data_IF_554312901533
#
_entry.id   IF_554312901533
#
_cell.length_a   1.000
_cell.length_b   1.000
_cell.length_c   1.000
_cell.angle_alpha   90.00
_cell.angle_beta   90.00
_cell.angle_gamma   90.00
#
_symmetry.space_group_name_H-M   'P 1'
#
loop_
_entity.id
_entity.type
_entity.pdbx_description
1 polymer ?
#
# COMPACT_ATOMS: atom_id res chain seq x y z
N UNK A 1 -17.32 -8.64 3.61
CA UNK A 1 -15.49 -8.66 4.15
C UNK A 1 -15.71 -9.32 5.48
N UNK A 2 -15.43 -10.13 5.30
CA UNK A 2 -15.23 -10.72 6.58
C UNK A 2 -14.38 -10.70 8.20
N UNK A 3 -15.18 -10.34 8.90
CA UNK A 3 -14.90 -9.92 10.18
C UNK A 3 -14.07 -10.58 11.17
N UNK A 4 -14.42 -12.08 11.00
CA UNK A 4 -13.29 -13.13 11.92
C UNK A 4 -12.05 -13.00 11.17
N UNK A 5 -12.00 -12.93 10.06
CA UNK A 5 -10.86 -12.99 9.15
C UNK A 5 -10.11 -11.79 9.28
N UNK A 6 -10.53 -10.74 9.14
CA UNK A 6 -10.06 -9.48 9.56
C UNK A 6 -9.63 -9.05 11.01
N UNK A 7 -10.27 -10.19 12.14
CA UNK A 7 -9.92 -10.21 13.52
C UNK A 7 -8.40 -10.80 13.62
N UNK A 8 -8.49 -11.70 13.16
CA UNK A 8 -7.31 -12.73 13.23
C UNK A 8 -5.99 -12.29 12.37
N UNK A 9 -6.07 -11.32 10.84
CA UNK A 9 -5.02 -10.70 10.80
C UNK A 9 -4.36 -9.28 11.54
N UNK A 10 -5.20 -9.00 12.13
CA UNK A 10 -5.05 -7.96 13.10
C UNK A 10 -4.18 -8.63 14.47
N UNK A 11 -4.59 -9.44 14.62
CA UNK A 11 -3.93 -10.08 15.78
C UNK A 11 -2.49 -10.63 15.36
N UNK A 12 -2.83 -11.51 13.89
CA UNK A 12 -1.20 -11.87 13.59
C UNK A 12 -0.12 -10.54 13.07
N UNK A 13 -0.70 -9.65 12.63
CA UNK A 13 0.26 -8.82 12.22
C UNK A 13 0.44 -7.31 13.68
N UNK A 14 -0.54 -7.80 14.91
CA UNK A 14 -0.26 -6.82 15.50
C UNK A 14 -0.52 -5.07 15.32
N UNK A 15 -2.01 -5.39 14.87
CA UNK A 15 -2.13 -3.66 14.40
C UNK A 15 -3.43 -3.40 15.67
N UNK A 16 -3.15 -1.86 15.86
CA UNK A 16 -3.93 -1.30 16.62
C UNK A 16 -4.73 -0.34 16.13
N UNK A 17 -6.06 0.48 17.21
CA UNK A 17 -6.53 1.18 16.31
C UNK A 17 -5.98 2.68 15.58
N UNK A 18 -4.64 2.59 15.66
CA UNK A 18 -3.80 3.93 15.38
C UNK A 18 -3.14 3.44 14.12
N UNK A 19 -3.26 2.10 13.75
CA UNK A 19 -2.56 1.66 12.28
C UNK A 19 -4.19 1.57 11.29
N UNK A 20 -5.22 1.31 11.83
CA UNK A 20 -6.68 1.55 10.94
C UNK A 20 -7.45 2.52 10.90
N UNK A 21 -8.04 3.06 9.87
CA UNK A 21 -9.76 3.88 10.11
C UNK A 21 -10.22 3.59 9.51
N UNK A 22 -11.66 3.81 9.56
CA UNK A 22 -12.58 3.75 8.94
C UNK A 22 -13.01 4.93 8.32
N UNK A 23 -13.42 4.97 6.87
CA UNK A 23 -13.61 5.68 5.68
C UNK A 23 -15.10 5.41 5.35
N UNK A 24 -16.02 5.74 5.76
CA UNK A 24 -16.88 5.59 5.07
C UNK A 24 -17.81 4.19 5.45
N UNK A 25 -17.40 3.07 4.60
CA UNK A 25 -17.97 1.83 4.50
C UNK A 25 -16.48 0.92 4.39
N UNK A 26 -15.18 1.39 4.17
CA UNK A 26 -13.91 1.08 4.20
C UNK A 26 -13.35 1.13 5.28
N UNK A 27 -12.54 0.29 5.65
CA UNK A 27 -11.32 0.10 6.31
C UNK A 27 -9.87 0.50 5.61
N UNK A 28 -9.30 1.43 6.30
CA UNK A 28 -8.06 1.39 5.61
C UNK A 28 -6.73 1.51 6.70
N UNK A 29 -5.71 0.79 5.71
CA UNK A 29 -4.99 0.65 7.12
C UNK A 29 -3.56 1.76 6.66
N UNK A 30 -3.02 2.19 7.86
CA UNK A 30 -2.10 3.14 7.36
C UNK A 30 -1.10 3.37 7.41
N UNK A 31 0.19 3.93 7.02
CA UNK A 31 1.47 3.54 7.16
C UNK A 31 1.92 2.67 7.94
N UNK A 32 1.80 2.86 9.37
CA UNK A 32 2.18 2.59 9.87
C UNK A 32 1.65 0.91 10.19
N UNK A 33 0.84 0.74 9.86
CA UNK A 33 -0.03 -0.35 9.92
C UNK A 33 0.99 -1.31 8.69
N UNK A 34 0.64 -0.93 7.41
CA UNK A 34 1.66 -1.60 6.32
C UNK A 34 2.64 -2.31 6.83
N UNK A 35 3.62 -0.83 7.45
CA UNK A 35 5.14 -0.83 8.05
C UNK A 35 4.90 -2.32 8.72
N UNK A 36 3.98 -2.12 10.25
CA UNK A 36 4.27 -3.48 10.78
C UNK A 36 4.03 -5.06 10.00
N UNK A 37 2.91 -4.83 9.02
CA UNK A 37 2.75 -5.71 8.01
C UNK A 37 3.71 -6.87 7.63
N UNK A 38 4.36 -5.64 6.68
CA UNK A 38 5.83 -5.77 6.27
C UNK A 38 6.79 -6.45 7.28
N UNK A 39 6.68 -5.82 8.31
CA UNK A 39 7.90 -6.39 9.46
C UNK A 39 7.94 -7.39 9.73
N UNK A 40 6.65 -7.57 10.22
CA UNK A 40 6.20 -9.65 10.52
C UNK A 40 6.15 -10.20 9.31
N UNK A 41 5.49 -10.59 8.54
CA UNK A 41 5.52 -11.04 7.37
C UNK A 41 7.00 -11.37 6.81
N UNK A 42 7.98 -10.43 6.80
CA UNK A 42 9.23 -10.53 6.10
C UNK A 42 9.27 -10.24 4.81
N UNK A 43 8.26 -9.43 4.20
CA UNK A 43 8.35 -9.11 2.83
C UNK A 43 9.49 -8.28 2.40
N UNK A 44 10.06 -8.72 1.26
CA UNK A 44 10.92 -7.97 0.63
C UNK A 44 10.46 -7.54 -0.43
N UNK A 45 11.28 -6.33 -0.57
CA UNK A 45 10.41 -5.18 -2.12
C UNK A 45 11.48 -4.84 -2.72
N UNK A 46 11.41 -4.85 -3.77
CA UNK A 46 12.25 -4.15 -5.03
C UNK A 46 11.63 -3.45 -5.92
N UNK A 47 11.91 -2.07 -6.17
CA UNK A 47 10.90 -1.26 -6.84
C UNK A 47 11.52 -0.92 -8.45
N UNK A 48 10.96 -0.89 -9.30
CA UNK A 48 11.47 -0.24 -10.15
C UNK A 48 10.64 0.51 -11.04
N UNK A 49 11.75 1.77 -11.39
CA UNK A 49 10.78 2.99 -11.77
C UNK A 49 9.96 2.63 -13.48
N UNK A 50 9.00 2.91 -13.63
CA UNK A 50 7.99 2.69 -14.95
C UNK A 50 8.40 4.29 -15.73
N UNK A 51 7.65 4.95 -14.75
CA UNK A 51 7.71 6.17 -15.32
C UNK A 51 8.08 7.71 -14.93
N UNK A 52 8.89 8.46 -14.68
CA UNK A 52 8.96 9.66 -13.35
C UNK A 52 9.56 11.17 -13.96
N UNK A 53 8.56 11.80 -14.01
CA UNK A 53 8.62 12.98 -14.48
C UNK A 53 7.93 13.69 -13.26
N UNK A 54 8.34 15.27 -13.27
CA UNK A 54 7.80 16.18 -12.22
C UNK A 54 6.19 15.93 -11.49
N UNK A 55 5.43 15.87 -12.27
CA UNK A 55 3.79 15.81 -12.42
C UNK A 55 3.42 14.65 -12.26
N UNK A 56 4.22 13.67 -12.74
CA UNK A 56 3.40 12.13 -12.93
C UNK A 56 4.54 11.21 -12.47
N UNK A 57 4.20 10.17 -11.63
CA UNK A 57 4.95 8.99 -11.87
C UNK A 57 4.62 7.44 -11.51
N UNK A 58 4.87 6.38 -12.29
CA UNK A 58 4.50 5.11 -11.92
C UNK A 58 5.93 4.20 -11.55
N UNK A 59 5.40 3.56 -10.31
CA UNK A 59 6.15 2.80 -9.98
C UNK A 59 5.86 1.00 -9.99
N UNK A 60 6.88 0.62 -10.07
CA UNK A 60 5.89 -1.28 -10.11
C UNK A 60 6.71 -1.81 -8.55
N UNK A 61 6.19 -2.10 -7.70
CA UNK A 61 6.74 -2.92 -6.85
C UNK A 61 7.25 -4.24 -7.17
N UNK A 62 8.00 -5.26 -6.86
CA UNK A 62 8.11 -6.41 -6.76
C UNK A 62 8.88 -7.31 -5.72
N UNK A 63 7.18 -7.88 -4.82
CA UNK A 63 7.63 -8.11 -3.80
C UNK A 63 7.56 -9.81 -3.36
N UNK A 64 8.18 -10.25 -2.46
CA UNK A 64 8.78 -11.86 -2.18
C UNK A 64 8.19 -11.77 -0.44
N UNK A 65 6.76 -13.09 -0.61
CA UNK A 65 7.08 -13.91 0.40
C UNK A 65 7.21 -15.05 0.68
N UNK A 66 8.59 -15.42 1.38
CA UNK A 66 8.95 -16.67 1.21
C UNK A 66 8.68 -17.20 -0.52
N UNK A 67 7.88 -18.14 -0.65
CA UNK A 67 8.32 -18.90 -2.19
C UNK A 67 7.09 -17.82 -2.79
N UNK A 68 6.49 -16.80 -2.64
CA UNK A 68 5.25 -15.74 -3.20
C UNK A 68 5.72 -14.86 -3.71
N UNK A 69 5.38 -14.59 -5.09
CA UNK A 69 6.08 -13.26 -5.72
C UNK A 69 4.74 -12.48 -6.13
N UNK A 70 4.72 -11.48 -5.77
CA UNK A 70 3.58 -10.43 -6.66
C UNK A 70 4.54 -9.25 -7.00
N UNK A 71 3.97 -8.37 -8.09
CA UNK A 71 4.07 -7.19 -9.09
C UNK A 71 2.43 -6.40 -8.36
N UNK A 72 2.68 -5.22 -8.06
CA UNK A 72 2.08 -4.18 -7.89
C UNK A 72 2.54 -2.84 -9.01
N UNK A 73 1.62 -1.86 -9.32
CA UNK A 73 2.20 -0.71 -9.84
C UNK A 73 1.04 0.22 -8.83
N UNK A 74 1.99 1.54 -8.58
CA UNK A 74 1.34 2.52 -7.89
C UNK A 74 1.55 3.77 -8.95
N UNK A 75 0.85 4.54 -8.70
CA UNK A 75 0.88 6.25 -9.76
C UNK A 75 0.38 6.95 -8.84
N UNK A 76 0.34 8.33 -9.47
CA UNK A 76 0.70 9.69 -8.67
C UNK A 76 0.67 10.47 -9.70
N UNK A 77 -0.43 11.09 -9.87
CA UNK A 77 -0.38 12.92 -10.45
C UNK A 77 -0.41 14.09 -9.93
N UNK A 78 0.50 14.93 -10.42
CA UNK A 78 0.14 16.57 -9.80
C UNK A 78 -1.10 17.27 -10.47
N UNK A 79 -2.07 17.31 -9.94
CA UNK A 79 -3.03 18.50 -10.45
C UNK A 79 -2.68 19.77 -10.08
N UNK A 80 -3.27 20.49 -10.79
CA UNK A 80 -3.48 21.97 -9.43
C UNK A 80 -3.74 22.05 -8.86
N UNK A 81 -5.05 20.87 -7.85
CA UNK A 81 -5.62 20.94 -7.16
C UNK A 81 -6.03 19.17 -6.99
N UNK A 82 -6.29 18.60 -5.94
CA UNK A 82 -6.43 17.37 -5.69
C UNK A 82 -7.67 16.99 -6.32
N UNK A 83 -8.54 17.49 -6.42
CA UNK A 83 -9.32 17.28 -8.11
C UNK A 83 -8.91 16.56 -9.28
N UNK A 84 -8.18 17.66 -9.99
CA UNK A 84 -7.62 17.41 -11.21
C UNK A 84 -6.05 16.42 -11.59
N UNK A 85 -5.74 16.08 -10.09
CA UNK A 85 -4.52 14.90 -10.35
C UNK A 85 -5.12 14.08 -8.70
N UNK A 86 -3.90 13.15 -8.80
CA UNK A 86 -4.60 12.09 -7.35
C UNK A 86 -3.29 13.31 -6.32
N UNK A 87 -2.72 14.15 -6.08
CA UNK A 87 -2.13 15.07 -5.18
C UNK A 87 -1.63 16.15 -5.62
N UNK A 88 -1.79 16.98 -5.03
CA UNK A 88 -1.57 18.91 -5.56
C UNK A 88 0.19 18.72 -4.78
N UNK A 89 0.36 17.93 -4.88
CA UNK A 89 2.28 17.82 -4.02
C UNK A 89 3.31 17.36 -5.32
N UNK A 90 4.32 17.85 -5.09
CA UNK A 90 5.44 17.82 -6.10
C UNK A 90 5.96 16.72 -5.43
N UNK A 91 5.89 15.79 -4.36
CA UNK A 91 6.57 14.35 -3.75
C UNK A 91 5.55 12.91 -4.76
N UNK A 92 5.25 13.14 -6.32
CA UNK A 92 4.79 12.19 -7.04
C UNK A 92 5.31 11.05 -6.85
N UNK A 93 6.63 10.89 -7.33
CA UNK A 93 8.02 9.69 -7.01
C UNK A 93 7.26 9.08 -5.85
N UNK A 94 7.58 9.31 -4.67
CA UNK A 94 7.47 9.29 -3.49
C UNK A 94 5.69 8.51 -2.87
N UNK A 95 4.55 9.24 -3.35
CA UNK A 95 3.86 8.41 -3.22
C UNK A 95 3.16 7.71 -4.43
N UNK A 96 3.78 7.75 -5.59
CA UNK A 96 3.69 5.82 -6.44
C UNK A 96 3.90 5.21 -5.45
N UNK A 97 5.58 5.21 -5.19
CA UNK A 97 6.19 3.74 -4.44
C UNK A 97 5.55 3.07 -3.67
N UNK A 98 4.77 4.64 -2.19
CA UNK A 98 3.54 4.03 -1.56
C UNK A 98 3.02 3.37 -1.66
N UNK A 99 1.95 3.77 -2.93
CA UNK A 99 0.73 3.37 -3.55
C UNK A 99 1.13 1.82 -3.99
N UNK A 100 2.37 1.66 -4.60
CA UNK A 100 3.12 0.08 -5.01
C UNK A 100 3.03 -0.72 -4.29
N UNK A 101 4.19 -0.33 -2.75
CA UNK A 101 4.49 -1.11 -1.85
C UNK A 101 2.79 -1.53 -0.80
N UNK A 102 1.83 -0.45 -0.91
CA UNK A 102 0.87 -0.51 0.03
C UNK A 102 -0.35 -1.89 -0.65
N UNK A 103 -0.32 -1.80 -1.87
CA UNK A 103 -0.75 -2.84 -2.66
C UNK A 103 0.13 -4.01 -2.54
N UNK A 104 1.18 -4.25 -2.96
CA UNK A 104 1.41 -5.54 -2.65
C UNK A 104 2.04 -6.41 -0.98
N UNK A 105 2.12 -5.24 -0.22
CA UNK A 105 1.73 -6.09 1.12
C UNK A 105 0.36 -5.94 1.57
N UNK A 106 -0.40 -5.60 0.68
CA UNK A 106 -1.65 -5.89 1.59
C UNK A 106 -2.45 -7.13 0.37
N UNK A 107 -1.65 -7.57 -0.72
CA UNK A 107 -2.28 -8.85 -1.33
C UNK A 107 -1.62 -9.39 -0.91
N UNK A 108 -0.40 -9.74 -0.24
CA UNK A 108 0.78 -11.02 -0.07
C UNK A 108 0.06 -11.20 1.23
N UNK A 109 -0.87 -10.68 2.06
CA UNK A 109 -1.14 -10.79 3.34
C UNK A 109 -2.58 -11.32 3.54
N UNK A 110 -3.41 -11.14 2.40
CA UNK A 110 -4.97 -11.45 2.81
C UNK A 110 -5.71 -10.25 2.48
N UNK A 111 -4.96 -9.09 2.82
CA UNK A 111 -6.01 -8.04 3.12
C UNK A 111 -7.33 -7.44 2.27
N UNK A 112 -6.95 -7.75 0.73
CA UNK A 112 -7.50 -7.75 -0.44
C UNK A 112 -8.77 -8.43 -0.62
N UNK A 113 -8.22 -9.77 0.17
CA UNK A 113 -9.40 -10.87 0.21
C UNK A 113 -10.73 -10.32 0.83
N UNK A 114 -10.51 -9.85 1.99
CA UNK A 114 -11.36 -9.26 2.98
C UNK A 114 -12.25 -8.51 2.96
#
# INVERSE_FOLDING_TARGET
MNKEKLTELYKEYNLTKEDVFKHQHYLIITRSGIDKIQAVAKIQIHYEVVQCAPNFAVFKAIAHKGSATIETFGSAFKGENYKDGSTNSWYVAEMAEKRAMSRAVLKLTGFYEQ
#
